data_IF_993637016660
#
_entry.id   IF_993637016660
#
_cell.length_a   1.000
_cell.length_b   1.000
_cell.length_c   1.000
_cell.angle_alpha   90.00
_cell.angle_beta   90.00
_cell.angle_gamma   90.00
#
_symmetry.space_group_name_H-M   'P 1'
#
loop_
_entity.id
_entity.type
_entity.pdbx_description
1 polymer ?
#
# COMPACT_ATOMS: atom_id res chain seq x y z
N UNK A 1 12.43 -0.13 -0.05
CA UNK A 1 13.10 0.93 0.52
C UNK A 1 12.54 1.54 1.38
N UNK A 2 11.50 2.41 1.24
CA UNK A 2 10.65 3.22 1.83
C UNK A 2 10.57 2.54 3.58
N UNK A 3 10.28 1.29 3.54
CA UNK A 3 10.12 0.09 4.49
C UNK A 3 11.16 0.65 5.56
N UNK A 4 12.39 0.52 5.08
CA UNK A 4 13.59 -0.05 5.64
C UNK A 4 13.79 1.55 5.99
N UNK A 5 13.79 2.73 5.51
CA UNK A 5 14.23 3.96 5.92
C UNK A 5 13.67 4.10 7.17
N UNK A 6 11.94 3.61 6.92
CA UNK A 6 11.32 4.10 8.39
C UNK A 6 11.40 3.28 9.50
N UNK A 7 11.74 2.28 9.19
CA UNK A 7 12.11 1.15 10.59
C UNK A 7 13.32 1.58 10.89
N UNK A 8 14.55 1.78 10.04
CA UNK A 8 15.86 2.09 10.66
C UNK A 8 15.80 3.69 11.53
N UNK A 9 14.61 4.20 11.23
CA UNK A 9 14.55 5.77 12.12
C UNK A 9 14.09 5.42 13.05
N UNK A 10 13.04 4.48 13.12
CA UNK A 10 12.30 4.22 14.43
C UNK A 10 12.80 3.63 15.38
N UNK A 11 14.11 2.01 15.31
CA UNK A 11 15.05 1.37 15.72
C UNK A 11 15.84 2.79 16.08
N UNK A 12 16.40 3.41 15.66
CA UNK A 12 17.33 4.13 16.22
C UNK A 12 17.11 5.02 16.98
N UNK A 13 15.93 5.71 16.81
CA UNK A 13 14.94 6.68 17.98
C UNK A 13 14.30 6.23 18.97
N UNK A 14 14.18 4.65 19.05
CA UNK A 14 14.18 4.00 20.44
C UNK A 14 15.30 3.89 21.39
N UNK A 15 16.67 3.89 20.65
CA UNK A 15 17.84 4.47 21.73
C UNK A 15 17.84 5.83 22.93
N UNK A 16 17.24 5.87 23.66
CA UNK A 16 17.34 7.35 24.40
C UNK A 16 18.64 7.87 24.28
N UNK A 17 19.92 7.28 24.71
CA UNK A 17 20.77 7.64 24.75
C UNK A 17 21.95 7.77 23.73
N UNK A 18 21.08 8.17 22.52
CA UNK A 18 22.39 8.53 21.12
C UNK A 18 21.07 9.70 20.32
N UNK A 19 21.98 10.63 19.73
CA UNK A 19 21.12 11.31 19.05
C UNK A 19 21.40 11.29 17.21
N UNK A 20 20.68 10.85 16.76
CA UNK A 20 20.32 11.22 14.91
C UNK A 20 20.88 11.93 14.51
N UNK A 21 21.63 11.73 13.75
CA UNK A 21 21.62 13.25 12.55
C UNK A 21 21.55 12.91 11.15
N UNK A 22 20.27 13.21 10.16
CA UNK A 22 20.31 12.43 9.31
C UNK A 22 20.33 13.90 8.15
N UNK A 23 21.45 13.39 7.40
CA UNK A 23 21.85 13.98 6.02
C UNK A 23 21.12 13.41 4.94
N UNK A 24 20.25 14.53 4.26
CA UNK A 24 19.70 14.32 3.02
C UNK A 24 20.71 15.01 1.98
N UNK A 25 21.51 14.28 1.13
CA UNK A 25 22.08 15.15 0.29
C UNK A 25 21.96 14.51 -1.64
N UNK A 26 21.95 15.06 -2.47
CA UNK A 26 21.37 15.19 -3.31
C UNK A 26 21.25 14.26 -4.28
N UNK A 27 20.73 13.47 -5.49
CA UNK A 27 20.60 12.69 -6.21
C UNK A 27 19.30 11.70 -6.07
N UNK A 28 18.99 11.46 -4.96
CA UNK A 28 17.79 10.45 -4.77
C UNK A 28 16.37 11.01 -3.63
N UNK A 29 15.80 11.93 -4.83
CA UNK A 29 15.07 12.66 -4.15
C UNK A 29 14.02 11.94 -3.09
N UNK A 30 13.13 10.78 -4.16
CA UNK A 30 12.74 9.62 -3.18
C UNK A 30 13.04 8.93 -1.80
N UNK A 31 13.83 8.97 -1.61
CA UNK A 31 15.17 8.28 -0.41
C UNK A 31 14.59 9.67 0.85
N UNK A 32 15.18 10.44 -0.25
CA UNK A 32 15.19 12.05 0.35
C UNK A 32 13.75 12.36 1.84
N UNK A 33 12.58 12.50 0.72
CA UNK A 33 11.65 12.15 0.75
C UNK A 33 11.11 11.51 2.27
N UNK A 34 11.39 10.30 1.94
CA UNK A 34 11.17 9.10 2.84
C UNK A 34 12.07 9.42 4.38
N UNK A 35 13.43 9.65 4.22
CA UNK A 35 13.78 9.78 5.03
C UNK A 35 13.35 11.27 5.92
N UNK A 36 13.04 12.35 5.53
CA UNK A 36 12.35 13.50 6.17
C UNK A 36 10.81 13.21 7.14
N UNK A 37 10.36 12.46 6.36
CA UNK A 37 8.86 11.86 6.57
C UNK A 37 9.13 11.15 7.98
N UNK A 38 9.95 9.99 7.94
CA UNK A 38 10.39 9.47 9.00
C UNK A 38 11.07 9.93 10.17
N UNK A 39 11.54 11.15 10.17
CA UNK A 39 12.27 12.11 10.76
C UNK A 39 11.08 12.80 11.60
N UNK A 40 10.33 13.23 10.46
CA UNK A 40 9.00 13.58 10.94
C UNK A 40 7.79 13.15 12.02
N UNK A 41 7.94 11.79 11.68
CA UNK A 41 7.42 10.70 12.44
C UNK A 41 7.91 10.55 13.73
N UNK A 42 8.96 10.07 14.08
CA UNK A 42 9.87 9.45 14.89
C UNK A 42 10.90 10.01 15.75
N UNK A 43 11.47 11.09 15.13
CA UNK A 43 12.84 12.41 15.02
C UNK A 43 12.24 12.54 16.71
N UNK A 44 12.81 12.79 17.62
CA UNK A 44 12.98 13.34 18.99
C UNK A 44 13.35 14.19 19.19
N UNK A 45 13.54 15.58 20.13
CA UNK A 45 13.68 16.30 20.40
C UNK A 45 15.71 16.90 19.87
N UNK A 46 16.49 15.90 20.45
CA UNK A 46 17.93 15.69 19.98
C UNK A 46 17.94 15.57 18.54
N UNK A 47 17.26 14.74 17.97
CA UNK A 47 17.36 14.32 16.57
C UNK A 47 17.84 15.37 15.34
N UNK A 48 18.41 15.64 14.40
CA UNK A 48 18.49 16.52 13.42
C UNK A 48 18.27 15.89 12.10
N UNK A 49 18.00 16.77 11.21
CA UNK A 49 17.41 16.83 9.86
C UNK A 49 18.71 17.86 8.75
N UNK A 50 19.51 17.71 8.13
CA UNK A 50 20.31 18.19 7.67
C UNK A 50 20.40 18.53 6.39
N UNK A 51 20.51 19.31 5.61
CA UNK A 51 20.86 19.28 3.59
C UNK A 51 22.73 19.90 3.89
N UNK A 52 23.35 19.02 3.28
CA UNK A 52 25.18 19.54 2.70
C UNK A 52 24.89 20.41 1.80
N UNK A 53 25.23 22.03 1.65
CA UNK A 53 25.18 22.73 0.74
C UNK A 53 26.83 22.62 0.48
N UNK A 54 27.38 23.35 -0.89
CA UNK A 54 28.41 23.50 -1.10
C UNK A 54 28.42 24.88 -1.81
N UNK A 55 29.37 26.35 -1.09
CA UNK A 55 29.22 27.43 -2.24
C UNK A 55 29.45 26.86 -4.17
N UNK A 56 28.70 27.75 -4.64
CA UNK A 56 27.69 27.69 -6.10
C UNK A 56 28.77 27.47 -6.73
N UNK A 57 30.47 27.82 -6.53
CA UNK A 57 31.80 27.52 -7.57
C UNK A 57 31.81 25.88 -7.19
N UNK A 58 30.96 24.96 -6.41
CA UNK A 58 32.00 23.99 -6.92
C UNK A 58 30.56 22.98 -6.51
N UNK A 59 29.55 23.39 -6.76
CA UNK A 59 28.08 22.90 -7.28
C UNK A 59 28.49 22.39 -8.76
N UNK A 60 28.02 20.92 -8.99
CA UNK A 60 28.10 19.76 -9.71
C UNK A 60 28.97 19.56 -10.86
N UNK A 61 30.32 20.38 -10.07
CA UNK A 61 31.56 20.01 -10.52
C UNK A 61 32.13 18.40 -10.31
N UNK A 62 32.37 17.92 -11.28
CA UNK A 62 32.73 16.30 -12.05
C UNK A 62 33.64 15.59 -10.69
N UNK A 63 34.66 16.90 -10.64
CA UNK A 63 36.22 16.00 -9.71
C UNK A 63 36.33 16.77 -8.70
N UNK A 64 34.96 17.04 -7.77
CA UNK A 64 35.04 18.14 -6.54
C UNK A 64 34.01 16.73 -5.70
N UNK A 65 34.80 16.61 -4.65
CA UNK A 65 34.32 15.32 -3.48
C UNK A 65 33.95 15.92 -2.51
N UNK A 66 35.20 16.10 -1.70
CA UNK A 66 35.18 17.43 -0.65
C UNK A 66 36.13 18.67 -0.49
N UNK A 67 36.13 19.03 0.36
CA UNK A 67 37.65 20.27 0.31
C UNK A 67 38.33 19.55 1.03
N UNK A 68 39.50 19.81 -0.25
CA UNK A 68 41.06 19.45 0.23
C UNK A 68 42.22 20.00 1.25
N UNK A 69 42.70 19.48 2.13
CA UNK A 69 43.48 19.86 2.65
C UNK A 69 44.63 20.71 2.28
N UNK A 70 45.19 19.92 0.98
CA UNK A 70 46.40 21.12 0.62
C UNK A 70 45.75 21.60 -0.89
N UNK A 71 46.20 22.35 -1.64
CA UNK A 71 45.71 22.64 -2.58
C UNK A 71 46.08 21.99 -3.49
N UNK A 72 44.22 21.83 -4.54
CA UNK A 72 44.00 21.04 -5.31
C UNK A 72 43.63 21.28 -6.60
N UNK A 73 43.52 21.66 -7.58
CA UNK A 73 43.15 22.21 -8.84
C UNK A 73 42.86 20.93 -9.67
N UNK A 74 41.20 21.78 -9.98
CA UNK A 74 40.63 20.58 -10.44
C UNK A 74 39.92 21.57 -11.70
N UNK A 75 39.51 21.07 -12.79
CA UNK A 75 38.20 22.04 -13.90
C UNK A 75 37.38 21.88 -13.33
N UNK A 76 36.70 23.23 -13.42
CA UNK A 76 35.24 23.38 -13.86
C UNK A 76 35.31 24.21 -15.19
N UNK A 77 34.62 23.53 -16.59
CA UNK A 77 34.22 24.46 -17.57
C UNK A 77 35.33 25.39 -17.91
N UNK A 78 36.72 24.80 -18.18
CA UNK A 78 37.96 25.33 -18.76
C UNK A 78 38.41 26.37 -17.91
N UNK A 79 37.87 26.64 -16.38
CA UNK A 79 38.57 27.47 -15.27
C UNK A 79 39.24 26.36 -14.45
N UNK A 80 40.20 26.75 -13.56
CA UNK A 80 40.83 26.10 -12.44
C UNK A 80 40.44 26.50 -11.50
N UNK A 81 39.41 25.79 -10.41
CA UNK A 81 39.44 25.97 -9.49
C UNK A 81 40.10 25.42 -8.30
N UNK A 82 40.55 26.05 -6.86
CA UNK A 82 41.29 25.04 -5.75
C UNK A 82 39.77 24.54 -5.06
N UNK A 83 39.83 23.17 -5.12
CA UNK A 83 39.39 22.20 -4.12
C UNK A 83 38.94 23.14 -2.47
N UNK A 84 40.23 23.32 -2.01
CA UNK A 84 40.73 23.62 -0.53
C UNK A 84 39.40 24.96 -0.36
N UNK A 85 39.46 25.31 -1.23
CA UNK A 85 38.33 27.18 -1.49
C UNK A 85 37.24 26.95 -0.80
N UNK A 86 36.09 25.07 -1.70
CA UNK A 86 35.37 24.99 -1.29
C UNK A 86 34.83 25.42 0.52
N UNK A 87 33.97 25.76 0.29
CA UNK A 87 32.94 25.70 1.55
C UNK A 87 32.02 25.20 2.02
N UNK A 88 31.79 24.03 2.92
CA UNK A 88 30.82 23.32 3.32
C UNK A 88 29.65 23.48 4.50
N UNK A 89 28.51 24.07 4.50
CA UNK A 89 27.45 24.20 4.74
C UNK A 89 26.84 23.05 4.81
N UNK A 90 26.51 23.04 6.63
CA UNK A 90 25.51 21.62 7.35
C UNK A 90 24.34 22.30 7.75
N UNK A 91 23.67 22.98 6.85
CA UNK A 91 22.09 23.34 7.00
C UNK A 91 21.25 22.79 7.57
N UNK A 92 20.60 22.90 8.61
CA UNK A 92 19.53 22.23 9.43
C UNK A 92 18.29 22.48 8.34
N UNK A 93 17.88 21.73 8.80
CA UNK A 93 16.36 21.12 8.03
C UNK A 93 15.36 21.32 8.68
N UNK A 94 14.60 22.28 9.32
CA UNK A 94 12.94 22.27 10.31
C UNK A 94 12.42 21.35 9.85
N UNK A 95 11.50 20.12 10.62
CA UNK A 95 10.75 19.66 9.99
C UNK A 95 9.45 19.50 11.44
N UNK A 96 8.63 19.07 10.85
CA UNK A 96 7.49 18.33 11.73
C UNK A 96 7.66 17.71 13.05
N UNK A 97 7.42 17.54 14.46
CA UNK A 97 7.71 16.70 14.99
C UNK A 97 5.97 16.30 15.43
N UNK A 98 6.22 14.93 14.86
CA UNK A 98 4.69 14.74 15.13
C UNK A 98 4.65 13.33 16.27
N UNK A 99 5.82 12.73 16.66
CA UNK A 99 6.00 11.83 17.81
C UNK A 99 5.31 11.79 18.93
N UNK A 100 5.24 12.94 19.43
CA UNK A 100 4.33 13.02 20.71
C UNK A 100 3.26 13.35 20.98
N UNK A 101 2.01 13.26 19.62
CA UNK A 101 0.58 13.79 19.22
C UNK A 101 0.56 12.18 18.85
N UNK A 102 1.33 10.64 18.70
CA UNK A 102 1.24 9.48 18.99
C UNK A 102 0.63 9.29 20.39
N UNK A 103 -0.24 8.56 20.48
CA UNK A 103 -0.41 7.85 22.03
C UNK A 103 0.85 6.65 21.86
N UNK A 104 1.31 6.78 23.17
CA UNK A 104 2.55 5.82 23.40
C UNK A 104 2.23 4.36 22.75
N UNK A 105 0.92 3.95 22.69
CA UNK A 105 0.46 2.52 21.94
C UNK A 105 0.65 2.59 20.90
N UNK A 106 0.60 3.47 19.63
CA UNK A 106 0.71 3.73 18.53
C UNK A 106 1.99 3.63 18.14
N UNK A 107 2.94 3.93 18.62
CA UNK A 107 4.29 4.06 18.22
C UNK A 107 5.14 2.42 18.50
N UNK A 108 4.85 1.77 19.16
CA UNK A 108 5.18 0.58 19.10
C UNK A 108 4.63 -0.13 18.63
N UNK A 109 3.28 0.06 18.22
CA UNK A 109 3.12 -0.89 16.85
C UNK A 109 3.33 -0.17 15.56
N UNK A 110 4.36 0.71 15.31
CA UNK A 110 4.29 1.33 13.94
C UNK A 110 5.75 0.68 14.12
N UNK A 111 6.79 0.31 14.72
CA UNK A 111 7.93 -0.26 14.95
C UNK A 111 8.27 -1.31 13.65
N UNK A 112 6.65 -2.30 14.14
CA UNK A 112 6.77 -3.32 13.13
C UNK A 112 6.06 -3.11 11.92
N UNK A 113 5.68 -2.00 11.21
CA UNK A 113 4.40 -1.31 10.35
C UNK A 113 5.29 -1.26 8.88
N UNK A 114 4.29 -1.86 7.85
CA UNK A 114 5.32 -1.11 6.47
C UNK A 114 4.71 0.48 6.61
N UNK A 115 5.69 1.35 5.68
CA UNK A 115 5.00 2.52 5.69
C UNK A 115 4.12 3.10 4.95
N UNK A 116 3.31 1.79 4.13
CA UNK A 116 1.67 1.65 3.38
C UNK A 116 1.04 1.95 5.32
N UNK A 117 1.14 0.83 5.67
CA UNK A 117 0.27 1.04 7.24
C UNK A 117 0.58 1.87 7.95
N UNK A 118 1.34 2.81 8.28
CA UNK A 118 1.83 3.87 8.85
C UNK A 118 0.70 5.01 8.09
N UNK A 119 0.86 5.06 7.12
CA UNK A 119 0.00 5.95 6.19
C UNK A 119 -1.17 5.81 6.15
N UNK A 120 -1.77 4.77 6.46
CA UNK A 120 -3.24 4.27 6.68
C UNK A 120 -3.42 4.28 8.22
N UNK A 121 -2.68 3.96 9.10
CA UNK A 121 -3.16 4.55 10.62
C UNK A 121 -3.37 6.44 10.46
N UNK A 122 -2.57 7.50 10.11
CA UNK A 122 -2.60 8.57 10.10
C UNK A 122 -3.73 8.83 9.62
N UNK A 123 -4.29 8.36 8.25
CA UNK A 123 -5.20 8.88 7.72
C UNK A 123 -6.62 8.09 8.08
N UNK A 124 -6.07 6.87 9.03
CA UNK A 124 -7.28 6.79 9.75
C UNK A 124 -7.88 7.61 11.25
N UNK A 125 -6.59 7.97 12.02
CA UNK A 125 -6.66 8.74 13.06
C UNK A 125 -8.04 10.15 13.02
N UNK A 126 -7.92 10.54 11.80
CA UNK A 126 -8.97 11.64 11.42
C UNK A 126 -9.78 11.50 10.45
N UNK A 127 -10.33 9.72 10.00
CA UNK A 127 -11.65 9.75 9.60
C UNK A 127 -12.84 9.19 10.03
N UNK A 128 -13.53 9.92 10.66
CA UNK A 128 -14.78 9.37 11.32
C UNK A 128 -15.70 8.44 10.65
N UNK A 129 -15.15 7.78 9.07
CA UNK A 129 -15.66 6.55 8.56
C UNK A 129 -14.87 6.16 7.57
N UNK A 130 -14.80 4.68 7.54
CA UNK A 130 -13.74 4.50 6.11
C UNK A 130 -14.27 3.90 4.95
N UNK A 131 -13.96 4.81 4.12
CA UNK A 131 -14.82 4.31 2.47
C UNK A 131 -13.53 3.73 1.57
N UNK A 132 -14.10 3.11 1.12
CA UNK A 132 -13.29 2.54 -0.12
C UNK A 132 -13.95 2.85 -1.57
N UNK A 133 -12.68 3.27 -2.41
CA UNK A 133 -12.40 3.25 -3.55
C UNK A 133 -12.45 2.02 -4.48
N UNK A 134 -13.00 1.55 -5.29
CA UNK A 134 -12.68 0.33 -6.04
C UNK A 134 -12.32 0.90 -7.94
N UNK A 135 -11.23 0.89 -8.15
CA UNK A 135 -11.21 0.61 -9.47
C UNK A 135 -11.18 -0.84 -10.30
N UNK A 136 -11.94 -0.83 -11.44
CA UNK A 136 -12.12 -2.57 -11.53
C UNK A 136 -11.26 -2.37 -13.05
N UNK A 137 -10.83 -1.15 -13.97
CA UNK A 137 -10.01 -1.42 -14.94
C UNK A 137 -8.48 -1.44 -14.14
N UNK A 138 -8.13 -0.64 -13.38
CA UNK A 138 -7.05 -0.98 -12.98
C UNK A 138 -6.70 -2.08 -12.02
N UNK A 139 -7.41 -2.70 -11.42
CA UNK A 139 -7.87 -4.29 -10.36
C UNK A 139 -7.12 -3.33 -9.31
N UNK A 140 -7.75 -2.42 -8.53
CA UNK A 140 -6.90 -1.96 -6.82
C UNK A 140 -8.75 -1.33 -6.40
N UNK A 141 -8.11 -1.77 -4.86
CA UNK A 141 -8.71 -1.05 -3.77
C UNK A 141 -8.43 -0.23 -3.12
N UNK A 142 -8.32 1.11 -3.17
CA UNK A 142 -7.95 2.36 -2.38
C UNK A 142 -8.93 2.99 -1.22
N UNK A 143 -7.91 2.42 -0.24
CA UNK A 143 -8.70 2.83 1.19
C UNK A 143 -7.40 3.62 2.08
N UNK A 144 -7.92 4.74 2.83
CA UNK A 144 -7.50 5.44 3.53
C UNK A 144 -6.19 5.99 2.80
N UNK A 145 -6.35 6.17 1.60
CA UNK A 145 -5.01 7.00 0.78
C UNK A 145 -4.06 6.08 -0.18
N UNK A 146 -4.47 4.43 0.80
CA UNK A 146 -3.23 3.51 -0.07
C UNK A 146 -4.24 2.56 -1.05
N UNK A 147 -3.37 2.98 -2.06
CA UNK A 147 -3.58 1.81 -3.06
C UNK A 147 -3.54 -0.05 -3.33
N UNK A 148 -4.21 -0.73 -2.98
CA UNK A 148 -3.83 -2.02 -2.94
C UNK A 148 -4.32 -2.62 -4.27
N UNK A 149 -3.44 -3.05 -5.46
CA UNK A 149 -3.44 -3.73 -6.47
C UNK A 149 -3.73 -5.19 -6.47
N UNK A 150 -4.70 -5.87 -6.82
CA UNK A 150 -5.29 -7.00 -6.52
C UNK A 150 -5.29 -7.95 -8.50
N UNK A 151 -5.39 -8.70 -7.91
CA UNK A 151 -5.76 -9.46 -9.18
C UNK A 151 -7.34 -9.61 -9.74
N UNK A 152 -7.66 -9.48 -10.95
CA UNK A 152 -9.00 -9.28 -11.36
C UNK A 152 -9.59 -10.69 -10.54
N UNK A 153 -9.37 -11.76 -10.47
CA UNK A 153 -10.12 -13.08 -9.91
C UNK A 153 -10.00 -12.82 -8.53
N UNK A 154 -9.16 -12.44 -7.39
CA UNK A 154 -9.29 -11.66 -6.08
C UNK A 154 -10.99 -10.64 -6.20
N UNK A 155 -10.52 -9.64 -6.90
CA UNK A 155 -11.45 -8.49 -6.85
C UNK A 155 -13.27 -8.58 -7.47
N UNK A 156 -13.19 -9.96 -8.33
CA UNK A 156 -14.38 -10.18 -8.62
C UNK A 156 -15.02 -10.92 -8.02
N UNK A 157 -14.72 -11.41 -7.14
CA UNK A 157 -15.32 -12.72 -5.87
C UNK A 157 -15.69 -11.38 -4.74
N UNK A 158 -14.66 -10.02 -4.77
CA UNK A 158 -15.46 -9.35 -3.92
C UNK A 158 -16.48 -8.37 -4.25
N UNK A 159 -16.63 -7.97 -5.41
CA UNK A 159 -17.62 -7.21 -5.90
C UNK A 159 -18.80 -8.13 -6.20
N UNK A 160 -18.77 -9.22 -6.52
CA UNK A 160 -19.50 -10.01 -6.56
C UNK A 160 -20.27 -10.58 -4.79
N UNK A 161 -19.71 -10.48 -4.01
CA UNK A 161 -20.24 -10.33 -2.85
C UNK A 161 -21.09 -8.97 -2.25
N UNK A 162 -20.10 -8.36 -3.29
CA UNK A 162 -21.13 -6.28 -2.09
C UNK A 162 -22.16 -6.84 -3.41
N UNK A 163 -22.32 -6.70 -4.39
CA UNK A 163 -23.64 -6.91 -5.25
C UNK A 163 -24.61 -8.00 -4.61
N UNK A 164 -24.49 -8.25 -3.95
CA UNK A 164 -25.08 -9.03 -3.07
C UNK A 164 -26.10 -8.71 -1.75
N UNK A 165 -27.44 -9.12 -1.54
CA UNK A 165 -28.56 -8.08 -0.50
C UNK A 165 -27.75 -8.03 0.69
N UNK A 166 -27.87 -7.01 1.42
CA UNK A 166 -26.95 -6.78 2.24
C UNK A 166 -25.82 -7.21 2.58
N UNK A 167 -25.20 -7.28 1.01
CA UNK A 167 -23.09 -7.39 0.88
C UNK A 167 -23.52 -8.66 1.38
N UNK A 168 -24.63 -10.17 1.34
CA UNK A 168 -23.95 -11.53 1.86
C UNK A 168 -24.68 -12.19 1.09
N UNK A 169 -23.52 -13.52 1.01
CA UNK A 169 -24.17 -14.61 0.81
C UNK A 169 -23.69 -15.59 1.39
N UNK A 170 -25.05 -17.12 1.65
CA UNK A 170 -24.68 -17.95 2.11
C UNK A 170 -24.48 -19.31 1.21
N UNK A 171 -22.88 -19.31 0.99
CA UNK A 171 -22.32 -20.63 0.39
C UNK A 171 -23.08 -22.19 0.50
N UNK A 172 -24.33 -22.35 0.76
CA UNK A 172 -24.97 -23.59 1.49
C UNK A 172 -25.36 -24.64 -0.09
N UNK A 173 -26.36 -25.08 -0.12
CA UNK A 173 -26.37 -26.60 -1.28
C UNK A 173 -27.33 -25.50 -2.05
N UNK A 174 -28.07 -24.54 -1.91
CA UNK A 174 -28.13 -23.49 -3.40
C UNK A 174 -27.18 -22.67 -4.22
N UNK A 175 -26.43 -22.14 -3.00
CA UNK A 175 -25.12 -21.76 -3.83
C UNK A 175 -24.26 -22.68 -4.65
N UNK A 176 -24.22 -24.13 -4.31
CA UNK A 176 -23.38 -25.33 -5.19
C UNK A 176 -23.89 -25.55 -6.06
N UNK A 177 -25.66 -25.53 -6.71
CA UNK A 177 -26.20 -25.84 -7.27
C UNK A 177 -26.35 -24.93 -8.37
N UNK A 178 -26.91 -23.96 -7.93
CA UNK A 178 -27.00 -22.49 -8.81
C UNK A 178 -25.72 -21.89 -10.02
N UNK A 179 -26.38 -21.91 -11.24
CA UNK A 179 -25.21 -21.24 -12.22
C UNK A 179 -24.98 -19.63 -11.95
N UNK A 180 -26.42 -19.51 -11.33
CA UNK A 180 -26.30 -17.15 -11.29
C UNK A 180 -25.03 -16.82 -10.42
N UNK A 181 -24.65 -17.64 -9.27
CA UNK A 181 -23.61 -16.92 -8.81
C UNK A 181 -22.35 -17.30 -9.66
N UNK A 182 -21.97 -18.14 -10.08
CA UNK A 182 -20.88 -18.41 -11.40
C UNK A 182 -21.04 -17.41 -12.53
N UNK A 183 -21.81 -17.18 -13.07
CA UNK A 183 -22.37 -16.16 -13.95
C UNK A 183 -21.90 -14.96 -13.64
N UNK A 184 -22.42 -13.98 -12.35
CA UNK A 184 -22.45 -12.68 -11.80
C UNK A 184 -20.65 -12.67 -11.48
N UNK A 185 -20.40 -13.72 -11.03
CA UNK A 185 -18.39 -13.79 -10.77
C UNK A 185 -18.13 -13.44 -11.82
N UNK A 186 -18.48 -14.25 -13.32
CA UNK A 186 -17.83 -14.25 -14.37
C UNK A 186 -18.02 -13.14 -14.92
N UNK A 187 -19.15 -12.26 -14.80
CA UNK A 187 -19.28 -11.19 -15.57
C UNK A 187 -18.30 -10.03 -15.08
N UNK A 188 -18.11 -9.85 -13.86
CA UNK A 188 -17.42 -9.02 -13.20
C UNK A 188 -15.75 -9.33 -13.64
N UNK A 189 -15.09 -10.95 -13.27
CA UNK A 189 -14.34 -11.17 -13.71
C UNK A 189 -13.76 -10.75 -15.16
N UNK A 190 -15.05 -11.29 -16.39
CA UNK A 190 -14.34 -10.75 -17.82
C UNK A 190 -13.97 -9.44 -17.91
N UNK A 191 -15.07 -8.39 -17.23
CA UNK A 191 -14.93 -7.31 -17.18
C UNK A 191 -13.30 -6.60 -17.14
N UNK A 192 -12.97 -7.54 -15.67
CA UNK A 192 -11.45 -6.78 -15.46
C UNK A 192 -10.58 -7.96 -16.33
N UNK A 193 -11.00 -8.38 -17.37
CA UNK A 193 -10.02 -8.87 -18.88
C UNK A 193 -8.83 -10.24 -17.38
N UNK A 194 -9.92 -10.56 -16.54
CA UNK A 194 -8.96 -11.52 -16.07
C UNK A 194 -8.62 -13.00 -16.59
N UNK A 195 -7.57 -13.45 -16.10
CA UNK A 195 -6.27 -15.08 -16.61
C UNK A 195 -7.61 -15.77 -16.80
N UNK A 196 -7.17 -16.49 -18.07
CA UNK A 196 -8.32 -17.21 -18.94
C UNK A 196 -8.28 -18.73 -18.37
N UNK A 197 -7.34 -18.89 -17.60
CA UNK A 197 -7.34 -20.12 -16.15
C UNK A 197 -8.24 -19.99 -15.43
N UNK A 198 -9.38 -19.83 -15.13
CA UNK A 198 -9.70 -19.25 -14.07
C UNK A 198 -11.28 -19.84 -14.82
N UNK A 199 -11.33 -19.70 -15.84
CA UNK A 199 -12.88 -20.43 -16.51
C UNK A 199 -12.74 -21.64 -16.82
N UNK A 200 -11.87 -22.47 -16.50
CA UNK A 200 -11.49 -23.27 -16.20
C UNK A 200 -12.08 -24.38 -14.88
N UNK A 201 -12.04 -23.61 -14.08
CA UNK A 201 -12.71 -23.84 -12.74
C UNK A 201 -14.09 -23.87 -12.72
N UNK A 202 -14.82 -23.11 -13.98
CA UNK A 202 -16.12 -22.97 -13.57
C UNK A 202 -16.47 -24.16 -15.44
N UNK A 203 -15.75 -25.09 -15.77
CA UNK A 203 -16.14 -25.85 -16.44
C UNK A 203 -16.02 -25.34 -18.02
N UNK A 204 -15.57 -24.13 -18.46
CA UNK A 204 -15.27 -23.38 -19.51
C UNK A 204 -14.05 -23.70 -19.88
N UNK A 205 -13.85 -24.09 -21.45
CA UNK A 205 -12.51 -24.14 -21.73
C UNK A 205 -11.77 -23.12 -22.23
N UNK A 206 -12.68 -21.67 -22.18
CA UNK A 206 -11.69 -20.75 -22.36
C UNK A 206 -12.24 -19.09 -22.34
N UNK A 207 -12.24 -17.75 -22.94
CA UNK A 207 -12.71 -16.95 -22.48
C UNK A 207 -13.79 -17.06 -23.82
N UNK A 208 -13.89 -17.64 -24.85
CA UNK A 208 -14.47 -17.46 -26.19
C UNK A 208 -16.03 -18.12 -25.76
N UNK A 209 -15.88 -19.10 -24.73
CA UNK A 209 -16.97 -20.03 -24.67
C UNK A 209 -17.91 -18.54 -23.58
N UNK A 210 -17.50 -18.00 -22.88
CA UNK A 210 -17.91 -17.17 -22.25
C UNK A 210 -18.47 -16.00 -23.03
N UNK A 211 -17.67 -15.47 -23.99
CA UNK A 211 -18.01 -14.76 -24.96
C UNK A 211 -18.41 -14.66 -26.43
N UNK A 212 -19.16 -15.69 -26.34
CA UNK A 212 -20.14 -16.57 -27.37
C UNK A 212 -21.64 -17.29 -26.43
N UNK A 213 -21.66 -16.99 -24.94
CA UNK A 213 -22.23 -17.20 -24.48
C UNK A 213 -22.96 -19.14 -24.55
N UNK A 214 -21.78 -19.87 -25.18
CA UNK A 214 -21.80 -21.09 -24.90
C UNK A 214 -21.52 -21.58 -23.35
N UNK A 215 -22.47 -21.74 -22.72
CA UNK A 215 -22.20 -21.66 -21.32
C UNK A 215 -22.95 -23.58 -21.19
N UNK A 216 -22.80 -24.24 -21.87
CA UNK A 216 -23.51 -25.74 -22.10
C UNK A 216 -22.66 -26.80 -20.93
N UNK A 217 -21.87 -26.63 -20.24
CA UNK A 217 -20.15 -27.04 -19.80
C UNK A 217 -20.31 -25.95 -18.44
N UNK A 218 -21.05 -25.49 -18.31
CA UNK A 218 -20.98 -24.47 -16.86
C UNK A 218 -21.20 -24.77 -15.84
N UNK A 219 -20.08 -24.68 -14.37
CA UNK A 219 -20.33 -25.40 -13.47
C UNK A 219 -20.82 -24.31 -12.07
N UNK A 220 -21.50 -24.90 -11.34
CA UNK A 220 -22.01 -23.47 -10.24
C UNK A 220 -20.35 -23.47 -9.22
N UNK A 221 -20.17 -22.47 -8.66
CA UNK A 221 -18.61 -21.78 -8.02
C UNK A 221 -18.92 -22.90 -6.71
N UNK A 222 -17.83 -23.57 -6.92
CA UNK A 222 -17.15 -24.31 -5.48
C UNK A 222 -17.38 -23.18 -4.68
N UNK A 223 -17.26 -24.47 -3.52
CA UNK A 223 -17.12 -23.41 -2.08
C UNK A 223 -15.45 -23.32 -1.65
N UNK A 224 -14.74 -24.54 -2.08
CA UNK A 224 -13.19 -24.16 -2.16
C UNK A 224 -12.59 -23.05 -2.54
N UNK A 225 -13.16 -22.80 -3.82
CA UNK A 225 -12.56 -21.36 -4.50
C UNK A 225 -12.82 -20.11 -3.96
N UNK A 226 -14.17 -20.07 -3.12
CA UNK A 226 -14.87 -19.13 -1.98
C UNK A 226 -13.83 -18.61 -1.70
N UNK A 227 -13.10 -20.02 -1.08
CA UNK A 227 -12.56 -19.91 0.90
C UNK A 227 -10.82 -19.54 -0.01
N UNK A 228 -10.63 -19.96 -1.12
CA UNK A 228 -8.83 -20.08 -1.73
C UNK A 228 -8.59 -18.53 -1.71
N UNK A 229 -9.95 -17.76 -2.64
CA UNK A 229 -10.14 -16.29 -3.15
C UNK A 229 -9.93 -15.33 -2.20
N UNK A 230 -10.82 -15.75 -1.29
CA UNK A 230 -11.04 -14.84 0.28
C UNK A 230 -9.67 -14.86 0.99
N UNK A 231 -9.14 -16.10 1.17
CA UNK A 231 -7.78 -15.98 2.11
C UNK A 231 -6.59 -14.87 0.82
N UNK A 232 -6.45 -15.36 -0.45
CA UNK A 232 -5.61 -14.37 -0.84
C UNK A 232 -5.69 -13.13 -0.73
N UNK A 233 -7.44 -12.70 -1.04
CA UNK A 233 -7.38 -11.36 -1.07
C UNK A 233 -7.14 -11.03 0.60
N UNK A 234 -7.76 -11.59 1.46
CA UNK A 234 -7.39 -11.21 2.76
C UNK A 234 -5.95 -11.01 2.94
N UNK A 235 -4.81 -11.82 2.85
CA UNK A 235 -3.28 -11.54 2.76
C UNK A 235 -3.00 -10.49 2.20
N UNK A 236 -3.43 -9.77 1.30
CA UNK A 236 -3.15 -8.84 0.32
C UNK A 236 -3.35 -7.69 0.96
N UNK A 237 -4.41 -7.72 1.46
CA UNK A 237 -5.44 -6.48 2.43
C UNK A 237 -4.32 -6.59 3.80
N UNK A 238 -4.16 -7.45 4.07
CA UNK A 238 -3.74 -7.10 5.79
C UNK A 238 -2.04 -7.08 5.43
N UNK A 239 -1.39 -6.89 4.42
CA UNK A 239 -0.28 -6.60 4.13
C UNK A 239 0.07 -5.33 3.78
N UNK A 240 -1.00 -4.49 4.00
CA UNK A 240 -0.50 -3.16 3.32
C UNK A 240 -1.88 -2.23 4.40
N UNK A 241 -2.82 -2.83 5.16
CA UNK A 241 -3.51 -2.04 6.11
C UNK A 241 -3.57 -2.54 7.39
N UNK A 242 -3.59 -1.90 8.63
CA UNK A 242 -4.13 -2.27 9.97
C UNK A 242 -5.15 -3.43 10.07
N UNK A 243 -4.77 -4.03 11.24
CA UNK A 243 -5.95 -4.75 11.78
C UNK A 243 -7.26 -4.30 11.38
N UNK A 244 -7.44 -2.92 12.37
CA UNK A 244 -8.73 -2.66 12.49
C UNK A 244 -9.34 -2.16 11.36
N UNK A 245 -8.99 -1.48 10.43
CA UNK A 245 -9.36 -1.27 9.03
C UNK A 245 -9.41 -2.42 8.19
N UNK A 246 -8.80 -3.26 8.27
CA UNK A 246 -8.86 -4.93 7.38
C UNK A 246 -10.37 -4.96 7.57
N UNK A 247 -10.53 -5.12 9.10
CA UNK A 247 -11.27 -6.35 10.20
C UNK A 247 -12.74 -5.45 9.13
N UNK A 248 -12.74 -4.15 9.28
CA UNK A 248 -13.83 -3.46 8.77
C UNK A 248 -14.28 -3.74 7.49
N UNK A 249 -13.37 -4.18 6.11
CA UNK A 249 -13.51 -4.00 4.92
C UNK A 249 -13.01 -5.80 4.20
N UNK A 250 -12.66 -6.11 5.10
CA UNK A 250 -13.04 -7.73 4.85
C UNK A 250 -13.90 -8.47 4.67
N UNK A 251 -14.32 -9.72 3.92
CA UNK A 251 -14.98 -10.32 3.83
C UNK A 251 -15.17 -11.28 5.14
N UNK A 252 -15.97 -11.75 5.92
CA UNK A 252 -16.46 -11.89 7.29
C UNK A 252 -17.10 -13.48 6.83
N UNK A 253 -16.88 -14.16 7.53
CA UNK A 253 -17.26 -15.75 7.56
C UNK A 253 -18.28 -16.49 9.12
N UNK A 254 -19.15 -16.52 8.72
CA UNK A 254 -19.97 -17.43 10.07
C UNK A 254 -19.16 -18.96 10.72
N UNK A 255 -18.51 -19.23 9.53
CA UNK A 255 -17.63 -20.76 9.89
C UNK A 255 -18.87 -22.12 9.87
N UNK A 256 -20.07 -21.55 9.77
CA UNK A 256 -20.76 -22.73 9.64
C UNK A 256 -21.16 -24.03 8.82
N UNK A 257 -20.49 -24.93 9.75
CA UNK A 257 -20.48 -26.62 8.83
C UNK A 257 -21.69 -26.59 7.72
N UNK A 258 -21.64 -26.89 6.78
CA UNK A 258 -22.69 -27.07 5.63
C UNK A 258 -22.72 -25.86 4.86
N UNK A 259 -22.23 -25.07 4.85
CA UNK A 259 -22.41 -24.08 3.95
C UNK A 259 -22.12 -22.54 4.58
N UNK A 260 -20.92 -21.61 4.90
CA UNK A 260 -20.23 -20.55 5.62
C UNK A 260 -21.47 -19.54 4.69
N UNK A 261 -22.14 -18.24 5.64
CA UNK A 261 -22.17 -16.84 5.14
C UNK A 261 -21.21 -16.11 5.32
N UNK A 262 -20.65 -15.74 3.72
CA UNK A 262 -20.15 -14.28 3.75
C UNK A 262 -20.72 -13.27 4.00
N UNK A 263 -20.20 -12.13 4.49
CA UNK A 263 -20.91 -11.02 4.84
C UNK A 263 -19.73 -9.75 4.40
N UNK A 264 -19.91 -8.45 4.51
CA UNK A 264 -19.04 -7.36 4.45
C UNK A 264 -19.93 -6.49 5.41
N UNK A 265 -18.99 -5.98 6.04
CA UNK A 265 -19.98 -4.73 6.97
C UNK A 265 -20.41 -3.76 6.49
N UNK A 266 -21.35 -2.88 7.08
CA UNK A 266 -22.47 -2.21 6.43
C UNK A 266 -22.06 -1.16 6.74
N UNK A 267 -21.08 -0.59 7.60
CA UNK A 267 -20.49 0.78 8.25
C UNK A 267 -20.12 1.19 7.48
N UNK A 268 -19.65 0.81 5.66
CA UNK A 268 -18.56 0.97 5.22
C UNK A 268 -19.01 1.63 3.71
N UNK A 269 -18.89 2.69 3.73
CA UNK A 269 -18.71 3.61 2.15
C UNK A 269 -18.23 3.09 1.47
N UNK A 270 -18.70 2.53 -0.36
CA UNK A 270 -18.37 1.94 -1.12
C UNK A 270 -18.20 2.28 -2.35
N UNK A 271 -17.49 2.81 -2.95
CA UNK A 271 -17.46 3.32 -4.25
C UNK A 271 -17.08 2.14 -4.95
N UNK A 272 -17.87 2.09 -6.55
CA UNK A 272 -16.84 1.39 -7.39
C UNK A 272 -17.08 2.66 -8.91
N UNK A 273 -15.76 2.62 -9.32
CA UNK A 273 -15.53 3.18 -10.71
C UNK A 273 -15.91 4.93 -10.55
N UNK A 274 -16.32 5.32 -9.28
CA UNK A 274 -17.18 6.43 -8.89
C UNK A 274 -18.53 6.93 -8.20
N UNK A 275 -19.04 5.43 -8.19
CA UNK A 275 -20.22 5.33 -8.33
C UNK A 275 -20.42 4.66 -6.98
N UNK A 276 -21.98 4.60 -5.86
CA UNK A 276 -21.80 4.44 -4.40
C UNK A 276 -22.27 3.38 -4.86
N UNK A 277 -22.21 2.15 -4.28
CA UNK A 277 -22.79 0.47 -4.24
C UNK A 277 -23.33 0.30 -3.00
#
# INVERSE_FOLDING_TARGET
MADYITRKIAELTSQDDIAIHASIAGGRKTMAFYMGYAMSLYGREQDVLSHVFVNDTFEFVTDFYFPTIEDHWIEKKGELINAKLAQVTLAEIPFVRMRKQFESNLLDQIEEKTFSKTVAMMNNANAEQVSIAINSKACSISVLGIDIKVSAKLLALYLFILNQPERSIKAGTKFVTELAHSKQYLSFFHQMKGDARVYGTFGLEDVIDWQQNNLTSLKPMPREFVQQVLSQLHKKLAEKLPPEVLDKIKVHSDGVKGGATYSVKGDVSITLDGAII
#
